data_IF_908378513730
#
_entry.id   IF_908378513730
#
_cell.length_a   1.000
_cell.length_b   1.000
_cell.length_c   1.000
_cell.angle_alpha   90.00
_cell.angle_beta   90.00
_cell.angle_gamma   90.00
#
_symmetry.space_group_name_H-M   'P 1'
#
loop_
_entity.id
_entity.type
_entity.pdbx_description
1 polymer ?
#
# COMPACT_ATOMS: atom_id res chain seq x y z
N UNK A 1 8.69 -1.26 -31.69
CA UNK A 1 10.22 -0.86 -31.62
C UNK A 1 10.32 -0.91 -30.03
N UNK A 2 11.75 -1.28 -29.82
CA UNK A 2 11.74 -1.19 -28.46
C UNK A 2 12.52 -0.04 -27.94
N UNK A 3 12.55 0.77 -27.33
CA UNK A 3 13.23 1.79 -27.28
C UNK A 3 14.72 1.46 -26.83
N UNK A 4 16.10 1.23 -27.21
CA UNK A 4 17.52 1.46 -26.40
C UNK A 4 17.46 2.48 -25.77
N UNK A 5 17.26 2.43 -24.43
CA UNK A 5 18.02 3.04 -23.65
C UNK A 5 19.74 3.64 -23.75
N UNK A 6 20.16 4.85 -23.52
CA UNK A 6 22.25 5.39 -24.06
C UNK A 6 22.56 4.22 -24.05
N UNK A 7 22.66 3.33 -23.15
CA UNK A 7 24.00 2.18 -22.61
C UNK A 7 23.40 0.56 -23.54
N UNK A 8 22.46 0.80 -24.53
CA UNK A 8 21.92 -0.69 -24.98
C UNK A 8 21.70 -1.57 -23.93
N UNK A 9 20.91 -0.83 -23.39
CA UNK A 9 20.10 -1.64 -22.11
C UNK A 9 18.74 -1.82 -22.18
N UNK A 10 18.51 -3.47 -22.45
CA UNK A 10 16.40 -3.28 -22.66
C UNK A 10 16.33 -2.50 -21.02
N UNK A 11 15.70 -1.69 -21.85
CA UNK A 11 14.63 -1.46 -20.59
C UNK A 11 13.18 -2.13 -20.87
N UNK A 12 12.95 -2.59 -19.72
CA UNK A 12 11.31 -3.17 -19.86
C UNK A 12 10.71 -1.70 -19.73
N UNK A 13 9.59 -1.68 -20.57
CA UNK A 13 8.60 -0.95 -20.49
C UNK A 13 7.89 -1.42 -19.55
N UNK A 14 7.16 -0.92 -18.29
CA UNK A 14 6.35 -1.68 -17.15
C UNK A 14 5.08 -0.18 -16.82
N UNK A 15 4.45 -0.60 -17.28
CA UNK A 15 3.21 0.37 -16.35
C UNK A 15 3.58 0.51 -15.03
N UNK A 16 2.81 1.65 -14.36
CA UNK A 16 3.02 1.71 -13.14
C UNK A 16 2.07 0.71 -11.66
N UNK A 17 1.22 0.40 -12.63
CA UNK A 17 0.57 -1.03 -11.86
C UNK A 17 1.70 -2.20 -11.70
N UNK A 18 1.64 -2.31 -13.05
CA UNK A 18 2.75 -4.05 -12.88
C UNK A 18 4.53 -3.26 -11.95
N UNK A 19 4.76 -2.08 -11.73
CA UNK A 19 6.06 -1.53 -10.83
C UNK A 19 5.32 -1.40 -9.32
N UNK A 20 4.45 -1.22 -9.22
CA UNK A 20 3.60 -2.00 -7.92
C UNK A 20 3.61 -2.87 -7.31
N UNK A 21 3.10 -4.14 -8.17
CA UNK A 21 3.55 -5.33 -8.28
C UNK A 21 4.48 -6.07 -8.02
N UNK A 22 5.43 -5.92 -8.99
CA UNK A 22 6.73 -5.97 -9.17
C UNK A 22 7.47 -5.31 -7.52
N UNK A 23 7.38 -4.51 -7.06
CA UNK A 23 8.09 -4.28 -6.10
C UNK A 23 7.75 -4.69 -4.97
N UNK A 24 5.61 -4.75 -4.25
CA UNK A 24 5.37 -5.56 -3.89
C UNK A 24 6.32 -7.46 -3.43
N UNK A 25 6.56 -7.86 -4.98
CA UNK A 25 6.55 -9.23 -4.69
C UNK A 25 8.21 -9.10 -4.23
N UNK A 26 9.19 -8.20 -4.79
CA UNK A 26 10.11 -8.31 -4.16
C UNK A 26 10.56 -8.11 -2.57
N UNK A 27 9.73 -7.55 -2.35
CA UNK A 27 9.97 -7.14 -1.02
C UNK A 27 9.39 -8.27 -0.07
N UNK A 28 7.93 -9.17 -0.59
CA UNK A 28 7.59 -10.40 0.26
C UNK A 28 8.61 -11.61 -0.36
N UNK A 29 9.89 -11.39 -1.38
CA UNK A 29 10.45 -12.40 -1.27
C UNK A 29 12.02 -11.96 -0.50
N UNK A 30 12.24 -10.75 -0.05
CA UNK A 30 12.93 -10.54 1.03
C UNK A 30 13.08 -10.52 1.57
N UNK A 31 11.91 -10.28 2.58
CA UNK A 31 11.16 -10.46 4.00
C UNK A 31 9.87 -11.69 3.81
N UNK A 32 10.31 -12.71 4.93
CA UNK A 32 9.09 -13.74 5.08
C UNK A 32 7.84 -12.85 6.02
N UNK A 33 7.74 -12.00 6.71
CA UNK A 33 7.45 -11.31 7.38
C UNK A 33 6.43 -10.58 6.87
N UNK A 34 6.45 -9.60 5.66
CA UNK A 34 5.60 -9.23 4.68
C UNK A 34 4.62 -10.11 4.60
N UNK A 35 3.25 -9.52 4.12
CA UNK A 35 2.18 -10.10 3.76
C UNK A 35 1.06 -8.91 3.42
N UNK A 36 0.50 -9.19 2.01
CA UNK A 36 -0.60 -8.45 1.87
C UNK A 36 -1.88 -8.75 1.99
N UNK A 37 -2.93 -7.76 2.35
CA UNK A 37 -3.81 -7.81 2.61
C UNK A 37 -5.20 -7.11 2.21
N UNK A 38 -6.45 -7.01 1.68
CA UNK A 38 -7.65 -5.82 1.51
C UNK A 38 -8.36 -7.32 1.00
N UNK A 39 -9.34 -6.27 0.29
CA UNK A 39 -10.66 -6.47 -0.32
C UNK A 39 -10.14 -6.90 -2.28
N UNK A 40 -10.43 -8.19 -2.17
CA UNK A 40 -9.89 -8.82 -3.75
C UNK A 40 -8.60 -9.01 -4.10
N UNK A 41 -7.91 -8.94 -3.46
CA UNK A 41 -6.19 -8.74 -3.65
C UNK A 41 -5.87 -9.77 -4.05
N UNK A 42 -6.79 -11.02 -3.37
CA UNK A 42 -5.61 -12.16 -3.59
C UNK A 42 -6.12 -12.91 -5.32
N UNK A 43 -7.28 -14.06 -4.91
CA UNK A 43 -7.92 -14.38 -6.47
C UNK A 43 -7.93 -13.66 -7.22
N UNK A 44 -8.53 -12.07 -7.08
CA UNK A 44 -9.14 -11.19 -7.93
C UNK A 44 -8.11 -10.37 -9.00
N UNK A 45 -6.65 -10.42 -8.10
CA UNK A 45 -5.18 -9.79 -8.30
C UNK A 45 -5.53 -7.76 -8.09
N UNK A 46 -6.63 -7.72 -7.31
CA UNK A 46 -7.00 -6.37 -6.86
C UNK A 46 -7.64 -5.64 -8.13
N UNK A 47 -8.41 -4.82 -7.75
CA UNK A 47 -9.60 -4.31 -8.34
C UNK A 47 -8.99 -3.30 -9.78
N UNK A 48 -7.41 -2.83 -8.99
CA UNK A 48 -6.69 -2.33 -10.03
C UNK A 48 -5.55 -3.04 -10.74
N UNK A 49 -5.37 -4.63 -10.48
CA UNK A 49 -4.10 -5.26 -10.79
C UNK A 49 -3.34 -4.89 -10.54
N UNK A 50 -3.22 -4.37 -9.34
CA UNK A 50 -1.77 -4.13 -8.63
C UNK A 50 -0.80 -5.45 -7.63
N UNK A 51 -1.85 -6.29 -7.82
CA UNK A 51 -1.22 -7.69 -6.92
C UNK A 51 -1.46 -8.99 -7.54
N UNK A 52 -1.99 -8.58 -9.25
CA UNK A 52 -1.82 -9.84 -9.81
C UNK A 52 -0.87 -10.72 -9.90
N UNK A 53 -1.25 -12.26 -9.59
CA UNK A 53 0.39 -12.92 -9.66
C UNK A 53 0.90 -12.99 -8.12
N UNK A 54 0.95 -12.56 -7.13
CA UNK A 54 1.16 -12.62 -5.74
C UNK A 54 0.65 -13.84 -5.46
N UNK A 55 -0.66 -14.00 -5.64
CA UNK A 55 -1.34 -15.52 -5.26
C UNK A 55 -0.85 -16.30 -5.75
N UNK A 56 -0.15 -16.39 -6.39
CA UNK A 56 0.24 -18.09 -7.55
C UNK A 56 1.57 -17.86 -6.83
N UNK A 57 2.12 -16.96 -6.27
CA UNK A 57 3.94 -17.01 -5.76
C UNK A 57 3.70 -16.95 -4.64
N UNK A 58 3.06 -16.49 -3.81
CA UNK A 58 3.55 -16.02 -2.25
C UNK A 58 1.79 -16.88 -1.43
N UNK A 59 0.78 -17.53 -1.70
CA UNK A 59 -0.16 -18.58 -1.42
C UNK A 59 -0.91 -17.80 -0.78
N UNK A 60 -1.69 -18.40 0.14
CA UNK A 60 -3.07 -17.47 0.61
C UNK A 60 -2.82 -17.52 2.36
N UNK A 61 -1.34 -18.09 2.89
CA UNK A 61 -1.15 -17.62 4.00
C UNK A 61 -0.45 -15.92 3.99
N UNK A 62 0.31 -15.68 2.86
CA UNK A 62 0.85 -14.51 2.30
C UNK A 62 -0.01 -13.41 2.15
N UNK A 63 -0.89 -13.39 0.64
CA UNK A 63 -1.53 -12.63 -0.05
C UNK A 63 -3.41 -13.30 0.15
N UNK A 64 -3.88 -12.64 1.26
CA UNK A 64 -5.41 -12.80 1.45
C UNK A 64 -6.58 -11.64 1.41
N UNK A 65 -7.56 -12.02 0.88
CA UNK A 65 -8.65 -11.78 0.75
C UNK A 65 -9.67 -11.36 1.93
N UNK A 66 -9.97 -10.17 2.01
CA UNK A 66 -10.50 -9.75 3.11
C UNK A 66 -12.07 -9.76 2.83
N UNK A 67 -13.22 -9.64 3.86
CA UNK A 67 -14.98 -8.92 3.66
C UNK A 67 -14.74 -7.27 3.60
N UNK A 68 -15.83 -7.11 3.04
CA UNK A 68 -15.29 -5.36 3.20
C UNK A 68 -15.52 -4.96 4.26
N UNK A 69 -14.25 -4.34 5.25
CA UNK A 69 -14.67 -4.03 6.42
C UNK A 69 -13.43 -3.28 6.81
N UNK A 70 -12.98 -1.84 6.40
CA UNK A 70 -11.86 -1.56 6.24
C UNK A 70 -11.36 -1.09 7.70
N UNK A 71 -11.96 -1.20 9.03
CA UNK A 71 -11.95 -0.99 10.02
C UNK A 71 -11.22 -2.27 10.82
N UNK A 72 -11.81 -3.29 10.18
CA UNK A 72 -11.53 -4.43 10.45
C UNK A 72 -10.03 -4.94 9.95
N UNK A 73 -9.85 -5.11 8.56
CA UNK A 73 -8.54 -4.70 8.02
C UNK A 73 -7.15 -4.32 8.59
N UNK A 74 -7.30 -2.99 8.69
CA UNK A 74 -7.07 -2.27 9.40
C UNK A 74 -6.34 -1.80 10.77
N UNK A 75 -7.09 -2.63 11.41
CA UNK A 75 -7.71 -3.30 13.34
C UNK A 75 -6.14 -5.24 12.93
N UNK A 76 -6.60 -5.31 11.84
CA UNK A 76 -5.60 -6.66 11.84
C UNK A 76 -4.67 -6.51 11.51
N UNK A 77 -4.00 -5.39 10.46
CA UNK A 77 -2.96 -5.30 10.36
C UNK A 77 -2.30 -4.34 11.17
N UNK A 78 -2.67 -3.53 12.10
CA UNK A 78 -2.18 -3.22 13.15
C UNK A 78 -2.09 -4.38 14.64
N UNK A 79 -2.51 -5.27 14.76
CA UNK A 79 -2.37 -6.19 14.99
C UNK A 79 -1.33 -7.53 15.06
N UNK A 80 -0.90 -7.07 13.88
CA UNK A 80 0.12 -7.96 12.84
C UNK A 80 1.59 -7.31 13.32
N UNK A 81 1.57 -5.94 12.81
CA UNK A 81 2.48 -5.23 12.94
C UNK A 81 3.29 -5.11 14.30
N UNK A 82 2.22 -5.38 15.44
CA UNK A 82 3.35 -4.94 16.46
C UNK A 82 2.97 -6.53 17.24
N UNK A 83 2.91 -7.56 16.60
CA UNK A 83 3.74 -8.59 16.57
C UNK A 83 4.41 -9.04 15.99
N UNK A 84 5.45 -8.42 15.04
CA UNK A 84 6.69 -8.60 14.36
C UNK A 84 6.33 -9.17 12.94
N UNK A 85 4.93 -8.95 12.50
CA UNK A 85 5.06 -8.85 10.73
C UNK A 85 5.06 -7.44 10.67
N UNK A 86 5.17 -7.64 8.96
CA UNK A 86 5.19 -6.19 7.88
C UNK A 86 4.19 -6.18 7.22
N UNK A 87 3.23 -5.66 7.37
CA UNK A 87 1.61 -5.87 6.44
C UNK A 87 1.90 -4.85 5.48
N UNK A 88 1.47 -4.80 3.98
CA UNK A 88 0.68 -3.81 3.19
C UNK A 88 -0.63 -4.40 3.29
N UNK A 89 -1.22 -3.18 3.84
CA UNK A 89 -2.83 -3.55 3.63
C UNK A 89 -3.40 -2.36 2.91
N UNK A 90 -4.31 -2.66 1.65
CA UNK A 90 -4.81 -2.05 0.66
C UNK A 90 -6.08 -1.96 0.97
N UNK A 91 -6.21 -0.71 1.42
CA UNK A 91 -7.97 0.28 1.10
C UNK A 91 -8.39 0.91 -0.50
N UNK A 92 -9.53 -0.07 -0.77
CA UNK A 92 -9.78 0.05 -2.25
C UNK A 92 -9.29 1.65 -2.70
N UNK A 93 -9.79 2.22 -2.16
CA UNK A 93 -10.33 3.89 -2.17
C UNK A 93 -9.91 4.63 -0.52
N UNK A 94 -8.92 5.76 -1.17
CA UNK A 94 -8.52 6.54 0.36
C UNK A 94 -10.05 7.39 0.79
N UNK A 95 -10.97 7.20 0.07
CA UNK A 95 -12.43 7.70 0.71
C UNK A 95 -13.13 6.76 1.72
N UNK A 96 -12.14 5.67 1.80
CA UNK A 96 -12.81 4.74 3.53
C UNK A 96 -12.11 4.72 4.14
N UNK A 97 -10.82 5.34 3.91
CA UNK A 97 -9.77 5.97 5.15
C UNK A 97 -11.10 6.50 6.57
N UNK A 98 -12.33 7.41 6.00
CA UNK A 98 -13.29 8.21 6.81
C UNK A 98 -13.62 7.17 7.87
N UNK A 99 -14.07 5.42 7.15
CA UNK A 99 -14.51 4.19 7.97
C UNK A 99 -13.75 3.72 9.22
N UNK A 100 -12.31 4.20 8.92
CA UNK A 100 -11.33 3.93 9.63
C UNK A 100 -10.32 4.55 10.07
N UNK A 101 -10.51 5.77 10.29
CA UNK A 101 -9.62 6.70 10.62
C UNK A 101 -9.59 7.01 12.37
N UNK A 102 -10.39 6.78 13.02
CA UNK A 102 -9.49 5.92 14.43
C UNK A 102 -8.85 5.26 14.76
N UNK A 103 -8.28 4.29 14.27
CA UNK A 103 -7.40 3.10 14.30
C UNK A 103 -6.17 3.66 13.88
N UNK A 104 -6.28 4.55 12.59
CA UNK A 104 -5.25 5.44 11.63
C UNK A 104 -4.02 6.38 12.39
N UNK A 105 -5.43 7.32 13.19
CA UNK A 105 -4.75 8.72 13.42
C UNK A 105 -4.81 8.30 15.10
N UNK A 106 -5.63 7.75 15.95
CA UNK A 106 -5.49 7.48 17.29
C UNK A 106 -4.93 6.19 17.55
N UNK A 107 -5.06 5.21 17.13
CA UNK A 107 -3.85 4.14 17.67
C UNK A 107 -2.82 4.06 16.92
N UNK A 108 -3.20 3.33 15.30
CA UNK A 108 -1.68 2.95 14.54
C UNK A 108 -0.74 4.28 14.71
N UNK A 109 -1.29 5.98 14.86
CA UNK A 109 -0.35 6.85 14.51
C UNK A 109 0.65 7.17 16.08
N UNK A 110 -0.58 6.66 17.33
CA UNK A 110 0.42 7.09 18.39
C UNK A 110 0.66 5.88 18.86
N UNK A 111 0.54 4.58 19.20
CA UNK A 111 1.26 3.46 19.05
C UNK A 111 2.89 3.51 19.96
N UNK A 112 3.50 4.13 19.27
CA UNK A 112 4.75 4.52 19.35
C UNK A 112 5.23 5.02 20.66
N UNK A 113 4.29 6.17 20.78
CA UNK A 113 4.63 6.91 21.69
C UNK A 113 4.05 6.88 22.90
N UNK A 114 2.65 6.55 22.81
CA UNK A 114 2.07 5.65 24.07
C UNK A 114 2.61 5.19 24.54
N UNK A 115 3.10 3.87 23.98
CA UNK A 115 3.95 2.90 25.03
C UNK A 115 5.53 3.16 25.42
N UNK A 116 5.45 3.93 24.84
CA UNK A 116 7.42 4.90 25.12
C UNK A 116 8.16 4.17 24.38
N UNK A 117 7.95 4.06 23.29
CA UNK A 117 9.04 3.44 22.25
C UNK A 117 8.89 2.00 22.05
N UNK A 118 8.31 0.78 23.35
CA UNK A 118 8.39 -0.03 23.71
C UNK A 118 7.63 -1.25 22.16
N UNK A 119 6.43 -0.74 21.36
CA UNK A 119 6.34 -0.93 20.55
C UNK A 119 6.10 0.03 19.30
N UNK A 120 6.68 -0.72 17.88
CA UNK A 120 6.28 -0.43 16.99
C UNK A 120 5.10 -0.77 15.69
N UNK A 121 4.57 -0.10 14.97
CA UNK A 121 3.88 -0.60 14.31
C UNK A 121 4.40 -0.60 12.91
N UNK A 122 5.09 -1.12 12.16
CA UNK A 122 5.87 -1.05 10.69
C UNK A 122 4.66 -1.54 9.86
N UNK A 123 4.12 -0.76 9.51
CA UNK A 123 2.82 -1.50 8.32
C UNK A 123 2.94 0.35 7.17
N UNK A 124 2.40 -0.48 6.14
CA UNK A 124 1.81 -0.05 5.00
C UNK A 124 0.53 -0.05 5.07
N UNK A 125 -0.09 1.27 4.64
CA UNK A 125 -1.67 1.29 3.99
C UNK A 125 -1.62 1.79 2.84
N UNK A 126 -2.03 0.86 1.95
CA UNK A 126 -1.77 1.60 0.45
C UNK A 126 -3.57 1.48 -0.13
N UNK A 127 -3.34 2.70 -0.77
CA UNK A 127 -4.83 2.74 -1.50
C UNK A 127 -4.89 4.11 -3.02
N UNK A 128 -6.00 3.57 -3.53
CA UNK A 128 -6.07 4.29 -5.11
C UNK A 128 -7.03 5.45 -4.79
N UNK A 129 -6.17 6.68 -4.75
CA UNK A 129 -6.73 7.51 -4.69
C UNK A 129 -6.77 8.84 -5.90
N UNK A 130 -7.56 9.96 -5.79
CA UNK A 130 -7.53 10.83 -6.83
C UNK A 130 -8.94 11.27 -7.73
N UNK A 131 -8.64 12.40 -7.62
CA UNK A 131 -10.44 13.50 -7.79
C UNK A 131 -10.08 13.34 -9.57
N UNK A 132 -9.78 13.05 -9.79
CA UNK A 132 -10.13 13.03 -11.80
C UNK A 132 -10.59 11.49 -11.94
N UNK A 133 -10.56 10.48 -10.88
CA UNK A 133 -10.92 9.33 -11.75
C UNK A 133 -12.57 9.17 -11.81
N UNK A 134 -13.01 10.09 -11.77
CA UNK A 134 -14.84 9.76 -11.86
C UNK A 134 -15.70 9.08 -11.54
N UNK A 135 -15.56 8.24 -10.34
CA UNK A 135 -16.18 7.26 -9.80
C UNK A 135 -17.24 7.25 -8.89
N UNK A 136 -18.13 8.90 -9.34
CA UNK A 136 -18.64 8.93 -8.49
C UNK A 136 -18.30 9.95 -7.16
N UNK A 137 -18.83 10.58 -6.43
CA UNK A 137 -18.61 11.76 -4.94
C UNK A 137 -18.21 10.59 -3.82
N UNK A 138 -18.25 9.31 -4.38
CA UNK A 138 -17.62 8.62 -2.35
C UNK A 138 -16.27 7.57 -3.08
N UNK A 139 -15.86 7.72 -4.33
CA UNK A 139 -14.71 7.04 -4.98
C UNK A 139 -13.77 7.94 -5.71
N UNK A 140 -13.60 9.13 -5.70
CA UNK A 140 -13.45 10.17 -6.21
C UNK A 140 -12.15 11.24 -5.32
N UNK A 141 -11.85 11.03 -4.44
CA UNK A 141 -11.47 12.04 -3.42
C UNK A 141 -10.17 11.80 -3.44
N UNK A 142 -9.22 13.26 -2.87
CA UNK A 142 -8.07 13.02 -2.47
C UNK A 142 -7.81 13.27 -1.42
N UNK A 143 -7.11 12.58 -0.22
CA UNK A 143 -7.41 12.46 1.29
C UNK A 143 -6.12 12.66 1.84
N UNK A 144 -5.00 12.85 1.10
CA UNK A 144 -3.53 12.82 1.57
C UNK A 144 -3.58 13.95 2.92
N UNK A 145 -4.22 14.85 2.71
CA UNK A 145 -4.06 15.97 3.66
C UNK A 145 -4.51 15.56 5.16
N UNK A 146 -5.79 14.57 5.38
CA UNK A 146 -5.90 14.34 6.72
C UNK A 146 -4.94 13.87 7.45
N UNK A 147 -4.11 12.44 6.47
CA UNK A 147 -3.10 12.27 7.02
C UNK A 147 -1.80 12.92 7.71
N UNK A 148 -1.61 13.85 6.85
CA UNK A 148 -0.39 14.77 6.79
C UNK A 148 -0.25 15.93 7.94
N UNK A 149 -2.08 15.71 8.77
CA UNK A 149 -1.92 16.70 9.63
C UNK A 149 -1.94 15.62 11.38
N UNK A 150 -1.55 14.72 10.73
CA UNK A 150 -1.32 13.58 11.93
C UNK A 150 -0.06 13.54 12.28
N UNK A 151 0.46 12.88 13.35
CA UNK A 151 1.80 12.60 14.01
C UNK A 151 1.83 11.37 14.28
N UNK A 152 2.88 10.84 13.90
CA UNK A 152 3.56 9.55 14.05
C UNK A 152 2.63 8.68 12.62
N UNK A 153 2.67 9.26 11.66
CA UNK A 153 2.77 8.91 10.27
C UNK A 153 3.63 9.29 9.24
N UNK A 154 3.60 8.51 8.22
CA UNK A 154 4.20 9.16 7.37
C UNK A 154 3.96 9.02 6.25
N UNK A 155 3.68 10.07 5.13
CA UNK A 155 2.85 10.06 3.77
C UNK A 155 3.81 9.83 2.52
N UNK A 156 3.21 9.00 1.71
CA UNK A 156 3.63 9.07 0.66
C UNK A 156 3.00 8.75 -0.86
N UNK A 157 3.32 9.96 -1.61
CA UNK A 157 2.52 9.45 -3.15
C UNK A 157 3.37 9.57 -4.23
N UNK A 158 3.88 8.38 -4.88
CA UNK A 158 4.31 8.00 -5.89
C UNK A 158 3.65 8.69 -6.89
N UNK A 159 4.50 9.84 -7.88
CA UNK A 159 4.22 9.90 -9.01
C UNK A 159 4.62 9.47 -10.56
N UNK A 160 5.59 8.39 -10.13
CA UNK A 160 6.43 8.09 -11.31
C UNK A 160 6.44 6.48 -10.75
N UNK A 161 7.26 5.53 -12.00
CA UNK A 161 7.38 3.94 -11.67
C UNK A 161 8.59 3.80 -10.80
N UNK A 162 9.30 4.64 -10.82
CA UNK A 162 11.05 4.39 -9.84
C UNK A 162 10.31 5.16 -8.13
N UNK A 163 9.61 6.30 -8.49
CA UNK A 163 8.54 6.76 -7.10
C UNK A 163 8.13 5.15 -6.39
N UNK A 164 7.10 4.79 -7.00
CA UNK A 164 5.90 3.25 -6.76
C UNK A 164 7.41 2.58 -5.85
N UNK A 165 8.44 2.32 -6.91
CA UNK A 165 9.31 1.09 -6.36
C UNK A 165 9.96 1.32 -5.39
N UNK A 166 10.26 2.90 -5.24
CA UNK A 166 11.89 3.20 -4.25
C UNK A 166 10.81 3.68 -3.03
N UNK A 167 9.72 4.09 -2.96
CA UNK A 167 9.06 4.66 -1.72
C UNK A 167 8.39 3.21 -1.07
N UNK A 168 7.81 2.37 -1.85
CA UNK A 168 7.27 1.24 -1.30
C UNK A 168 8.51 0.47 -0.45
N UNK A 169 9.59 0.06 -1.25
CA UNK A 169 10.73 -0.27 -0.19
C UNK A 169 11.10 0.52 0.54
N UNK A 170 11.53 1.86 0.54
CA UNK A 170 11.60 2.21 1.97
C UNK A 170 10.03 2.25 3.09
N UNK A 171 9.17 2.23 2.58
CA UNK A 171 8.01 2.33 3.23
C UNK A 171 8.03 1.10 4.16
N UNK A 172 7.61 -0.31 3.51
CA UNK A 172 8.44 -1.57 4.15
C UNK A 172 9.53 -1.23 5.30
N UNK A 173 10.71 -0.77 5.12
CA UNK A 173 12.10 -1.12 5.70
C UNK A 173 11.98 0.15 7.16
N UNK A 174 10.77 0.64 7.06
CA UNK A 174 10.19 1.70 8.27
C UNK A 174 9.81 1.10 9.25
N UNK A 175 10.27 1.50 10.65
CA UNK A 175 9.84 0.64 12.12
C UNK A 175 8.29 1.91 12.03
N UNK A 176 8.34 3.04 11.45
CA UNK A 176 6.51 3.36 11.64
C UNK A 176 5.86 3.11 10.52
N UNK A 177 4.27 3.20 10.78
CA UNK A 177 3.28 3.31 9.65
C UNK A 177 3.58 4.14 8.54
N UNK A 178 3.51 3.94 7.52
CA UNK A 178 3.50 4.95 6.04
C UNK A 178 2.10 4.54 5.42
N UNK A 179 1.60 5.79 5.11
CA UNK A 179 0.41 5.72 4.08
C UNK A 179 0.74 5.82 2.82
N UNK A 180 0.60 5.27 1.89
CA UNK A 180 1.09 5.33 0.30
C UNK A 180 -0.33 5.59 -0.59
N UNK A 181 -0.66 6.72 -0.80
CA UNK A 181 -1.44 7.11 -1.79
C UNK A 181 -1.43 7.08 -3.58
N UNK A 182 -1.52 6.17 -4.04
CA UNK A 182 -1.39 6.15 -5.84
C UNK A 182 -2.35 6.90 -6.49
N UNK A 183 -1.97 7.56 -7.13
CA UNK A 183 -2.91 8.06 -8.22
C UNK A 183 -3.67 7.23 -9.12
N UNK A 184 -4.91 6.92 -8.93
CA UNK A 184 -5.65 5.76 -9.94
C UNK A 184 -4.97 6.17 -11.55
N UNK A 185 -5.50 6.93 -12.06
CA UNK A 185 -4.80 7.68 -13.50
C UNK A 185 -3.50 7.28 -13.44
N UNK A 186 -2.63 7.26 -12.53
CA UNK A 186 -0.56 6.92 -13.34
C UNK A 186 -1.11 4.86 -13.68
N UNK A 187 -1.87 4.01 -13.07
CA UNK A 187 -1.45 2.40 -13.04
C UNK A 187 -1.44 2.44 -14.93
N UNK A 188 -1.79 2.87 -15.56
CA UNK A 188 -1.99 2.39 -17.18
C UNK A 188 -0.75 3.34 -17.52
N UNK A 189 0.44 4.10 -17.03
CA UNK A 189 0.57 4.74 -17.64
C UNK A 189 2.22 4.12 -17.64
N UNK A 190 3.20 3.95 -18.89
CA UNK A 190 4.60 3.62 -18.84
C UNK A 190 5.64 5.00 -19.09
#
# INVERSE_FOLDING_TARGET
DRALGRRGVLVAELTYREAVSRAIAQEMERDPSVYFIGEDVAAAGGVFKTTEGLLERFGPSRVRDTPISEQAIIGAVMGAAMNGLRPVAELMFSDFFAGCWDLIANQIAKTRYMTNGQVSCPLVIKSGNGGSVRFGAQHSQSVENWAMSVPGIKVVSPATIDDARGMLQHALADPDPVLMFEHALLYNVE
#
